data_IF_468205586624
#
_entry.id   IF_468205586624
#
_cell.length_a   1.000
_cell.length_b   1.000
_cell.length_c   1.000
_cell.angle_alpha   90.00
_cell.angle_beta   90.00
_cell.angle_gamma   90.00
#
_symmetry.space_group_name_H-M   'P 1'
#
loop_
_entity.id
_entity.type
_entity.pdbx_description
1 polymer ?
#
# COMPACT_ATOMS: atom_id res chain seq x y z
N UNK A 1 -11.98 -21.50 0.69
CA UNK A 1 -10.53 -21.14 1.09
C UNK A 1 -10.41 -20.00 2.03
N UNK A 2 -9.91 -19.88 2.94
CA UNK A 2 -9.65 -19.85 4.64
C UNK A 2 -8.58 -18.77 4.70
N UNK A 3 -7.82 -18.74 3.67
CA UNK A 3 -6.17 -18.06 3.68
C UNK A 3 -6.55 -16.52 3.74
N UNK A 4 -5.70 -15.50 3.92
CA UNK A 4 -5.67 -14.68 3.89
C UNK A 4 -3.96 -13.69 3.73
N UNK A 5 -3.68 -12.89 2.92
CA UNK A 5 -2.92 -12.12 2.53
C UNK A 5 -2.37 -11.10 3.59
N UNK A 6 -1.62 -10.84 4.12
CA UNK A 6 -1.69 -9.51 5.19
C UNK A 6 -0.59 -9.34 5.29
N UNK A 7 0.17 -8.21 4.40
CA UNK A 7 1.53 -7.56 3.89
C UNK A 7 1.39 -6.85 5.32
N UNK A 8 2.40 -6.65 5.75
CA UNK A 8 3.04 -5.84 6.94
C UNK A 8 4.37 -5.03 6.18
N UNK A 9 3.95 -3.54 6.38
CA UNK A 9 5.19 -2.84 5.43
C UNK A 9 4.58 -1.60 4.94
N UNK A 10 6.25 -0.98 4.19
CA UNK A 10 5.65 0.20 3.46
C UNK A 10 4.97 -0.07 1.95
N UNK A 11 4.76 0.87 1.12
CA UNK A 11 4.23 0.86 -0.11
C UNK A 11 4.64 -0.27 -0.82
N UNK A 12 5.81 -0.95 -0.95
CA UNK A 12 6.97 -1.78 -1.94
C UNK A 12 5.93 -3.22 -1.47
N UNK A 13 6.08 -3.38 -0.15
CA UNK A 13 5.56 -4.50 0.47
C UNK A 13 4.10 -4.84 0.32
N UNK A 14 3.32 -3.70 0.07
CA UNK A 14 2.14 -3.91 0.01
C UNK A 14 1.68 -4.19 -1.38
N UNK A 15 2.33 -3.38 -2.33
CA UNK A 15 2.28 -4.05 -3.74
C UNK A 15 2.58 -5.16 -3.96
N UNK A 16 3.45 -5.64 -3.91
CA UNK A 16 4.13 -6.51 -4.19
C UNK A 16 3.41 -8.15 -3.72
N UNK A 17 2.82 -7.93 -2.40
CA UNK A 17 2.19 -8.91 -1.98
C UNK A 17 0.12 -8.80 -2.80
N UNK A 18 -0.03 -7.74 -2.49
CA UNK A 18 -1.69 -7.42 -3.17
C UNK A 18 -1.49 -8.01 -4.19
N UNK A 19 -0.78 -7.57 -5.25
CA UNK A 19 -0.76 -8.49 -6.66
C UNK A 19 -0.14 -10.08 -6.67
N UNK A 20 0.49 -10.39 -5.72
CA UNK A 20 0.45 -11.83 -5.47
C UNK A 20 -0.80 -12.53 -4.74
N UNK A 21 -1.71 -11.74 -3.84
CA UNK A 21 -2.86 -11.82 -3.67
C UNK A 21 -4.26 -12.24 -4.64
N UNK A 22 -3.65 -11.02 -5.59
CA UNK A 22 -4.81 -10.95 -6.41
C UNK A 22 -4.85 -11.85 -7.58
N UNK A 23 -3.32 -12.78 -7.97
CA UNK A 23 -2.95 -13.49 -8.51
C UNK A 23 -3.26 -14.68 -7.94
N UNK A 24 -3.11 -15.39 -6.75
CA UNK A 24 -2.84 -16.65 -5.81
C UNK A 24 -4.55 -17.20 -6.11
N UNK A 25 -4.79 -18.40 -6.48
CA UNK A 25 -6.23 -19.17 -6.96
C UNK A 25 -7.31 -17.89 -7.41
N UNK A 26 -6.45 -16.72 -8.25
CA UNK A 26 -7.18 -15.91 -8.74
C UNK A 26 -8.13 -15.10 -7.89
N UNK A 27 -7.62 -14.80 -6.79
CA UNK A 27 -7.93 -13.64 -5.65
C UNK A 27 -8.36 -14.82 -4.87
N UNK A 28 -7.23 -14.31 -3.52
CA UNK A 28 -7.68 -14.42 -2.29
C UNK A 28 -7.86 -13.05 -1.11
N UNK A 29 -7.99 -13.33 0.10
CA UNK A 29 -8.59 -12.39 0.74
C UNK A 29 -7.07 -11.45 1.24
N UNK A 30 -7.03 -10.17 0.89
CA UNK A 30 -6.05 -9.08 1.29
C UNK A 30 -6.47 -8.22 2.39
N UNK A 31 -5.56 -8.19 3.55
CA UNK A 31 -5.27 -7.01 4.29
C UNK A 31 -4.47 -6.29 4.43
N UNK A 32 -4.48 -4.97 4.31
CA UNK A 32 -3.75 -4.02 4.61
C UNK A 32 -2.64 -3.90 5.78
N UNK A 33 -1.36 -3.49 5.95
CA UNK A 33 -1.26 -3.20 7.42
C UNK A 33 0.13 -2.29 7.21
N UNK A 34 -0.24 -1.09 5.94
CA UNK A 34 0.84 -0.10 5.89
C UNK A 34 1.74 0.55 7.38
N UNK A 35 2.92 -0.15 7.38
CA UNK A 35 3.95 0.68 8.66
C UNK A 35 4.44 2.09 7.78
N UNK A 36 4.47 2.64 6.76
CA UNK A 36 4.54 3.86 6.53
C UNK A 36 3.71 5.31 6.44
N UNK A 37 4.15 6.14 6.73
CA UNK A 37 2.73 6.99 6.70
C UNK A 37 2.24 7.75 5.25
N UNK A 38 3.11 7.59 4.33
CA UNK A 38 2.74 7.72 3.26
C UNK A 38 1.84 6.46 2.73
N UNK A 39 2.46 5.24 3.13
CA UNK A 39 1.07 4.00 2.58
C UNK A 39 0.21 3.99 2.71
N UNK A 40 0.06 4.47 4.60
CA UNK A 40 -1.17 4.35 4.89
C UNK A 40 -2.29 5.51 4.08
N UNK A 41 -1.40 6.43 3.84
CA UNK A 41 -2.22 7.43 3.29
C UNK A 41 -2.27 7.40 1.45
N UNK A 42 -2.28 6.75 0.83
CA UNK A 42 -2.04 6.53 -0.56
C UNK A 42 -2.48 4.76 -1.07
N UNK A 43 -1.36 4.11 -0.99
CA UNK A 43 -1.24 3.11 -1.44
C UNK A 43 -2.49 2.03 -0.83
N UNK A 44 -2.47 2.01 0.65
CA UNK A 44 -2.90 1.01 1.48
C UNK A 44 -4.28 1.41 1.41
N UNK A 45 -4.53 2.45 2.10
CA UNK A 45 -6.21 3.24 2.10
C UNK A 45 -6.67 3.01 1.17
N UNK A 46 -6.84 3.45 -0.19
CA UNK A 46 -7.17 4.12 -1.36
C UNK A 46 -7.30 2.98 -2.60
N UNK A 47 -5.82 2.50 -2.66
CA UNK A 47 -5.43 2.53 -4.00
C UNK A 47 -5.48 0.49 -4.21
N UNK A 48 -6.84 0.57 -5.27
CA UNK A 48 -7.08 -0.81 -5.58
C UNK A 48 -6.08 -1.83 -6.72
N UNK A 49 -4.49 -0.60 -6.91
CA UNK A 49 -3.76 -0.70 -7.32
C UNK A 49 -2.74 -1.60 -7.36
N UNK A 50 -2.52 -2.69 -7.32
CA UNK A 50 -1.37 -3.50 -6.86
C UNK A 50 -0.37 -3.80 -8.18
N UNK A 51 0.45 -3.17 -8.26
CA UNK A 51 1.43 -3.65 -9.08
C UNK A 51 3.01 -3.07 -9.18
N UNK A 52 3.84 -3.90 -10.02
CA UNK A 52 5.73 -4.20 -9.96
C UNK A 52 5.36 -3.22 -10.96
N UNK A 53 7.32 -3.17 -10.06
CA UNK A 53 8.28 -2.29 -11.69
C UNK A 53 8.81 -3.89 -12.51
N UNK A 54 8.83 -3.37 -13.89
CA UNK A 54 9.17 -4.67 -15.01
C UNK A 54 10.16 -3.71 -15.90
N UNK A 55 11.25 -4.73 -16.16
CA UNK A 55 12.19 -4.17 -17.33
C UNK A 55 12.76 -2.46 -17.28
N UNK A 56 12.56 -2.08 -16.15
CA UNK A 56 12.80 -0.75 -15.72
C UNK A 56 11.83 0.38 -15.61
N UNK A 57 10.85 -0.02 -16.05
CA UNK A 57 9.27 0.35 -16.27
C UNK A 57 8.95 0.64 -14.34
N UNK A 58 8.35 1.34 -14.26
CA UNK A 58 7.50 1.48 -12.84
C UNK A 58 6.19 1.88 -13.02
N UNK A 59 5.77 0.65 -11.79
CA UNK A 59 4.27 0.22 -12.19
C UNK A 59 3.82 -0.73 -13.46
N UNK A 60 4.65 -0.92 -14.32
CA UNK A 60 3.62 -1.53 -15.49
C UNK A 60 3.21 -3.02 -15.63
N UNK A 61 3.17 -3.70 -14.37
CA UNK A 61 2.56 -5.18 -14.61
C UNK A 61 2.13 -5.00 -13.68
N UNK A 62 0.54 -4.86 -13.27
CA UNK A 62 -0.15 -4.73 -12.28
C UNK A 62 -1.52 -5.71 -12.62
N UNK A 63 -2.96 -5.36 -11.40
CA UNK A 63 -3.77 -5.33 -11.50
C UNK A 63 -4.52 -4.73 -10.64
N UNK A 64 -5.85 -4.51 -10.31
CA UNK A 64 -6.92 -4.30 -9.54
C UNK A 64 -7.31 -4.94 -8.78
N UNK A 65 -6.89 -5.14 -7.49
CA UNK A 65 -7.49 -6.08 -6.57
C UNK A 65 -7.64 -5.23 -4.89
N UNK A 66 -8.79 -5.53 -4.34
CA UNK A 66 -9.42 -4.74 -3.39
C UNK A 66 -8.92 -5.59 -1.94
N UNK A 67 -8.54 -4.88 -1.14
CA UNK A 67 -8.28 -4.96 0.17
C UNK A 67 -9.65 -4.94 0.81
N UNK A 68 -9.85 -6.04 1.71
CA UNK A 68 -10.77 -6.37 2.54
C UNK A 68 -10.97 -5.29 3.66
N UNK A 69 -9.71 -5.11 3.84
CA UNK A 69 -9.94 -4.23 4.77
C UNK A 69 -8.02 -3.55 5.26
N UNK A 70 -8.14 -2.75 5.69
CA UNK A 70 -6.52 -1.62 6.00
C UNK A 70 -6.86 -1.69 7.41
N UNK A 71 -5.38 -1.91 7.88
CA UNK A 71 -5.14 -1.84 9.79
C UNK A 71 -3.96 -1.03 9.61
N UNK A 72 -4.27 0.51 10.28
CA UNK A 72 -3.54 1.18 10.36
C UNK A 72 -2.76 1.59 11.60
N UNK A 73 -1.57 1.58 12.50
CA UNK A 73 -1.31 1.45 13.94
C UNK A 73 -0.60 2.86 13.77
N UNK A 74 -0.81 3.87 14.19
CA UNK A 74 0.26 5.24 13.97
C UNK A 74 1.49 5.02 15.05
N UNK A 75 1.70 3.47 15.83
CA UNK A 75 2.67 3.31 16.38
C UNK A 75 3.41 3.00 15.65
N UNK A 76 3.51 2.65 14.47
CA UNK A 76 4.41 2.49 13.83
C UNK A 76 5.42 3.47 13.09
N UNK A 77 4.72 5.02 13.14
CA UNK A 77 5.65 6.06 12.57
C UNK A 77 6.34 6.44 13.87
N UNK A 78 6.48 6.20 15.39
CA UNK A 78 7.29 6.47 16.20
C UNK A 78 8.91 6.17 15.85
N UNK A 79 8.94 5.14 15.17
CA UNK A 79 10.13 4.43 14.60
C UNK A 79 10.70 5.09 12.90
N UNK A 80 9.68 5.68 12.63
CA UNK A 80 10.06 6.20 11.24
C UNK A 80 10.75 7.03 10.59
N UNK A 81 11.73 7.00 10.24
CA UNK A 81 12.60 8.62 10.09
C UNK A 81 12.13 9.39 9.28
N UNK A 82 12.51 10.82 9.80
CA UNK A 82 12.36 11.93 9.17
C UNK A 82 11.51 12.43 7.93
N UNK A 83 12.75 11.85 6.92
CA UNK A 83 12.52 11.89 5.70
C UNK A 83 11.21 11.27 4.80
N UNK A 84 10.64 9.69 5.63
CA UNK A 84 9.72 8.80 5.34
C UNK A 84 8.44 9.63 5.58
N UNK A 85 8.61 10.64 7.12
CA UNK A 85 7.70 10.95 7.41
C UNK A 85 6.74 12.31 6.66
N UNK A 86 7.81 13.35 6.54
CA UNK A 86 8.24 14.24 4.97
C UNK A 86 7.56 13.60 3.98
N UNK A 87 8.01 12.46 3.65
CA UNK A 87 7.59 12.45 2.31
C UNK A 87 5.59 11.67 2.15
N UNK A 88 5.80 11.44 2.97
CA UNK A 88 3.95 11.38 3.10
C UNK A 88 3.14 12.40 3.22
N UNK A 89 3.76 13.26 4.12
CA UNK A 89 3.61 14.95 4.27
C UNK A 89 3.28 15.42 2.89
N UNK A 90 4.28 15.15 1.92
CA UNK A 90 4.19 16.01 0.84
C UNK A 90 2.66 15.31 0.25
N UNK A 91 2.35 14.25 -0.11
CA UNK A 91 1.25 13.83 -0.14
C UNK A 91 0.24 14.07 0.09
N UNK A 92 -0.05 13.95 1.56
CA UNK A 92 -0.86 14.96 1.95
C UNK A 92 -1.38 16.23 1.89
N UNK A 93 -0.35 17.24 1.53
CA UNK A 93 -0.22 18.70 1.51
C UNK A 93 -0.71 18.73 -0.10
N UNK A 94 -0.10 17.95 -1.21
CA UNK A 94 -1.35 17.36 -2.33
C UNK A 94 -2.50 17.49 -2.42
N UNK A 95 -3.03 16.47 -1.69
CA UNK A 95 -4.33 16.29 -1.05
C UNK A 95 -4.83 17.42 -0.38
N UNK A 96 -4.43 18.25 0.30
CA UNK A 96 -5.42 19.58 0.77
C UNK A 96 -5.08 20.42 -0.05
N UNK A 97 -4.56 20.47 -1.27
CA UNK A 97 -4.23 21.57 -2.10
C UNK A 97 -4.97 21.30 -3.16
N UNK A 98 -5.60 19.98 -3.21
CA UNK A 98 -6.45 19.77 -4.90
C UNK A 98 -8.07 19.61 -3.83
N UNK A 99 -8.42 19.44 -2.59
CA UNK A 99 -9.45 19.13 -2.35
C UNK A 99 -10.17 19.74 -0.95
N UNK A 100 -9.02 20.97 -0.04
CA UNK A 100 -8.92 21.07 0.83
C UNK A 100 -9.62 23.08 0.48
#
# INVERSE_FOLDING_TARGET
>A
MKTVVMPVGGGIVANTYGLAAGLLFRGIRLVQCPTSFLNAHDAAASSQKQAINHTGYKNIVGLYHVPTMALIDTSFYETLGVTELKAGLGELTKNAALFG
#
